data_IF_952931640568
#
_entry.id   IF_952931640568
#
_cell.length_a   1.000
_cell.length_b   1.000
_cell.length_c   1.000
_cell.angle_alpha   90.00
_cell.angle_beta   90.00
_cell.angle_gamma   90.00
#
_symmetry.space_group_name_H-M   'P 1'
#
loop_
_entity.id
_entity.type
_entity.pdbx_description
1 polymer ?
#
# COMPACT_ATOMS: atom_id res chain seq x y z
N UNK A 1 -6.98 -15.04 11.77
CA UNK A 1 -6.08 -14.48 11.62
C UNK A 1 -5.33 -13.83 10.64
N UNK A 2 -5.79 -13.33 9.77
CA UNK A 2 -5.14 -12.73 8.10
C UNK A 2 -4.45 -11.70 8.46
N UNK A 3 -2.98 -11.68 8.95
CA UNK A 3 -2.52 -10.58 9.17
C UNK A 3 -1.23 -10.61 7.61
N UNK A 4 -1.22 -12.03 6.58
CA UNK A 4 -0.37 -11.91 5.79
C UNK A 4 -1.15 -12.48 4.67
N UNK A 5 -2.77 -12.91 4.34
CA UNK A 5 -3.65 -13.60 3.86
C UNK A 5 -3.56 -13.34 2.55
N UNK A 6 -2.73 -14.31 2.27
CA UNK A 6 -2.63 -14.60 0.40
C UNK A 6 -1.41 -14.82 -0.56
N UNK A 7 -0.22 -14.84 0.06
CA UNK A 7 0.88 -15.76 -0.17
C UNK A 7 0.89 -16.60 -0.63
N UNK A 8 1.25 -17.16 -1.77
CA UNK A 8 1.59 -18.91 -2.04
C UNK A 8 2.59 -19.45 -1.09
N UNK A 9 2.49 -20.54 -0.50
CA UNK A 9 3.06 -21.52 0.50
C UNK A 9 4.83 -21.21 -0.50
N UNK A 10 4.56 -22.23 -1.30
CA UNK A 10 5.52 -21.81 -2.61
C UNK A 10 5.97 -20.53 -3.24
N UNK A 11 6.54 -19.38 -3.05
CA UNK A 11 7.34 -18.38 -4.20
C UNK A 11 8.40 -17.76 -4.63
N UNK A 12 8.70 -18.05 -5.27
CA UNK A 12 10.32 -17.65 -6.47
C UNK A 12 11.37 -16.57 -5.72
N UNK A 13 10.15 -15.98 -5.09
CA UNK A 13 10.73 -14.11 -4.92
C UNK A 13 10.64 -14.29 -3.39
N UNK A 14 11.81 -13.20 -2.45
CA UNK A 14 11.60 -12.92 -1.32
C UNK A 14 10.64 -11.48 -1.33
N UNK A 15 9.95 -11.57 -0.22
CA UNK A 15 9.10 -10.06 0.28
C UNK A 15 9.99 -9.33 0.97
N UNK A 16 10.51 -7.98 0.73
CA UNK A 16 10.82 -6.81 1.10
C UNK A 16 9.67 -5.78 1.52
N UNK A 17 9.56 -5.92 3.02
CA UNK A 17 8.50 -4.45 3.09
C UNK A 17 9.41 -3.13 3.78
N UNK A 18 9.98 -2.15 3.10
CA UNK A 18 10.84 -0.77 3.28
C UNK A 18 10.30 -0.20 3.81
N UNK A 19 8.57 0.25 3.66
CA UNK A 19 8.24 1.09 4.60
C UNK A 19 7.63 0.85 6.11
N UNK A 20 7.86 -0.47 5.96
CA UNK A 20 7.16 -1.24 7.75
C UNK A 20 7.68 -0.17 8.56
N UNK A 21 8.96 0.23 8.74
CA UNK A 21 9.05 1.08 10.10
C UNK A 21 8.49 2.45 9.84
N UNK A 22 8.18 2.97 8.63
CA UNK A 22 7.29 4.72 8.61
C UNK A 22 5.94 4.57 8.94
N UNK A 23 5.28 5.58 9.44
CA UNK A 23 3.79 5.88 9.17
C UNK A 23 3.21 6.46 8.54
N UNK A 24 2.36 6.71 7.89
CA UNK A 24 1.50 7.29 6.96
C UNK A 24 2.50 8.47 5.97
N UNK A 25 2.10 9.52 7.33
CA UNK A 25 2.67 11.11 6.87
C UNK A 25 3.97 10.84 6.41
N UNK A 26 5.00 9.92 7.17
CA UNK A 26 6.55 9.64 6.88
C UNK A 26 6.79 9.05 5.36
N UNK A 27 5.82 8.19 5.07
CA UNK A 27 5.81 7.95 3.44
C UNK A 27 5.41 9.02 2.39
N UNK A 28 4.32 9.61 2.85
CA UNK A 28 4.21 11.11 1.74
C UNK A 28 5.24 11.64 1.68
N UNK A 29 6.07 12.18 3.13
CA UNK A 29 7.20 13.22 2.71
C UNK A 29 8.29 12.41 1.99
N UNK A 30 8.71 10.87 2.27
CA UNK A 30 9.44 10.17 1.30
C UNK A 30 9.31 10.66 -0.46
N UNK A 31 7.78 10.09 -0.43
CA UNK A 31 6.88 10.33 -1.77
C UNK A 31 7.46 11.72 -2.32
N UNK A 32 7.19 12.83 -1.53
CA UNK A 32 7.60 13.86 -1.68
C UNK A 32 9.13 14.50 -2.35
N UNK A 33 9.79 13.54 -1.48
CA UNK A 33 11.59 13.81 -1.81
C UNK A 33 11.66 13.22 -2.78
N UNK A 34 11.34 12.48 -3.50
CA UNK A 34 11.09 11.37 -4.95
C UNK A 34 10.67 11.81 -5.78
N UNK A 35 10.46 13.38 -6.05
CA UNK A 35 9.16 13.93 -6.94
C UNK A 35 7.83 13.38 -7.54
N UNK A 36 7.19 12.64 -6.21
CA UNK A 36 5.82 12.03 -6.70
C UNK A 36 4.75 13.58 -6.55
N UNK A 37 3.90 13.52 -7.44
CA UNK A 37 2.98 14.32 -7.42
C UNK A 37 2.33 14.17 -6.58
N UNK A 38 2.00 15.88 -5.68
CA UNK A 38 1.05 15.99 -4.58
C UNK A 38 -0.18 15.20 -4.96
N UNK A 39 -1.16 15.90 -6.04
CA UNK A 39 -1.91 14.62 -6.12
C UNK A 39 -2.36 13.23 -5.83
N UNK A 40 -1.50 12.49 -6.05
CA UNK A 40 -1.50 11.06 -5.92
C UNK A 40 -1.05 11.05 -4.45
N UNK A 41 0.35 11.34 -4.23
CA UNK A 41 -0.01 10.92 -2.34
C UNK A 41 -1.08 11.75 -0.99
N UNK A 42 -1.83 12.69 -1.89
CA UNK A 42 -2.88 13.07 -1.55
C UNK A 42 -4.11 12.19 -1.26
N UNK A 43 -4.06 11.80 -2.36
CA UNK A 43 -5.45 10.89 -2.46
C UNK A 43 -5.93 9.60 -1.64
N UNK A 44 -7.24 9.45 -1.19
CA UNK A 44 -7.60 8.68 -0.32
C UNK A 44 -7.06 7.35 -0.47
N UNK A 45 -7.67 6.68 0.37
CA UNK A 45 -7.20 4.54 0.07
C UNK A 45 -8.48 4.36 -0.62
N UNK A 46 -8.18 3.61 -1.29
CA UNK A 46 -9.45 2.87 -2.09
C UNK A 46 -9.33 1.66 -1.75
N UNK A 47 -10.49 1.10 -1.34
CA UNK A 47 -10.20 -0.82 -0.63
C UNK A 47 -9.57 -1.50 -2.03
N UNK A 48 -9.25 -2.63 -1.96
CA UNK A 48 -8.90 -3.98 -3.04
C UNK A 48 -9.98 -4.17 -3.59
N UNK A 49 -10.92 -4.83 -3.46
CA UNK A 49 -11.84 -5.01 -4.10
C UNK A 49 -12.73 -4.18 -4.61
N UNK A 50 -12.47 -2.71 -4.89
CA UNK A 50 -13.13 -1.52 -5.39
C UNK A 50 -14.44 -1.07 -5.48
N UNK A 51 -14.82 -0.74 -6.33
CA UNK A 51 -16.26 -0.53 -6.43
C UNK A 51 -17.52 -1.70 -6.35
N UNK A 52 -16.24 -3.41 -6.02
CA UNK A 52 -17.65 -4.31 -5.98
C UNK A 52 -18.67 -4.52 -4.91
N UNK A 53 -17.79 -3.40 -3.88
CA UNK A 53 -18.38 -3.71 -2.25
C UNK A 53 -18.81 -2.40 -2.37
N UNK A 54 -19.30 -1.21 -3.12
CA UNK A 54 -20.00 -0.52 -3.32
C UNK A 54 -21.15 -0.55 -4.11
N UNK A 55 -21.72 -1.41 -4.95
CA UNK A 55 -22.76 -1.63 -5.71
C UNK A 55 -23.69 -2.78 -4.81
N UNK A 56 -25.06 -2.37 -4.49
CA UNK A 56 -25.81 -3.26 -4.06
C UNK A 56 -26.11 -4.08 -4.70
#
# INVERSE_FOLDING_TARGET
HHNVGGLPDFMKLKVVEPLKALFKDEVRRVGASMGIDAQLLGRHPFPGPGLAIRIL
#
